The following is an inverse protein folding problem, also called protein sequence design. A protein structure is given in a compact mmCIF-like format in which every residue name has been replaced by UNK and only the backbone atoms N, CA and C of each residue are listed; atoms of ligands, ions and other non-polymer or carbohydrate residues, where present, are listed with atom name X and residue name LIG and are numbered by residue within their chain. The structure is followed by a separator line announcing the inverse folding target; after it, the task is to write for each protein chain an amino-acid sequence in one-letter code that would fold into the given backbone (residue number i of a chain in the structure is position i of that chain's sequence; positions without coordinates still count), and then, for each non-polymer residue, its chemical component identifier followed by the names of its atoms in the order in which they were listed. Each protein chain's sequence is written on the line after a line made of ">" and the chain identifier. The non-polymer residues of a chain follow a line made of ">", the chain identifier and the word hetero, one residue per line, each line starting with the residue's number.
data_IF_033961347534
#
_entry.id   IF_033961347534
#
_cell.length_a   1.000
_cell.length_b   1.000
_cell.length_c   1.000
_cell.angle_alpha   90.00
_cell.angle_beta   90.00
_cell.angle_gamma   90.00
#
_symmetry.space_group_name_H-M   'P 1'
#
loop_
_entity.id
_entity.type
_entity.pdbx_description
1 polymer ?
#
# COMPACT_ATOMS: atom_id res chain seq x y z
N UNK A 1 -4.09 -18.63 46.34
CA UNK A 1 -4.01 -19.01 44.53
C UNK A 1 -4.06 -18.15 43.95
N UNK A 2 -4.39 -16.49 44.41
CA UNK A 2 -4.67 -15.35 44.05
C UNK A 2 -3.01 -14.26 43.14
N UNK A 3 -2.06 -14.72 43.67
CA UNK A 3 -1.08 -14.34 42.92
C UNK A 3 -0.35 -15.11 41.98
N UNK A 4 -0.96 -15.94 41.18
CA UNK A 4 -0.52 -16.51 39.75
C UNK A 4 -1.32 -16.14 38.67
N UNK A 5 -2.61 -15.28 39.18
CA UNK A 5 -3.30 -14.62 38.10
C UNK A 5 -2.95 -13.24 37.95
N UNK A 6 -2.54 -13.05 38.79
CA UNK A 6 -2.35 -11.92 38.61
C UNK A 6 -0.56 -11.09 37.90
N UNK A 7 -0.20 -11.78 37.78
CA UNK A 7 1.77 -12.10 37.11
C UNK A 7 1.26 -12.80 35.16
N UNK A 8 -0.35 -13.34 35.35
CA UNK A 8 -0.23 -13.82 33.24
C UNK A 8 -0.77 -12.31 33.11
N UNK A 9 -1.84 -11.63 33.58
CA UNK A 9 -2.67 -10.35 32.90
C UNK A 9 -1.66 -9.45 33.13
N UNK A 10 -0.32 -9.21 33.84
CA UNK A 10 0.46 -8.50 34.25
C UNK A 10 1.42 -8.53 32.68
N UNK A 11 1.58 -10.06 32.41
CA UNK A 11 2.62 -10.00 31.08
C UNK A 11 1.85 -9.67 29.69
N UNK A 12 0.72 -9.94 29.75
CA UNK A 12 -0.24 -8.85 28.66
C UNK A 12 -0.48 -8.02 28.38
N UNK A 13 -0.29 -7.07 29.72
CA UNK A 13 -0.24 -5.54 29.67
C UNK A 13 1.64 -5.24 29.88
N UNK A 14 2.36 -5.67 29.06
CA UNK A 14 3.70 -5.29 29.21
C UNK A 14 3.77 -4.68 27.20
N UNK A 15 4.58 -3.65 27.16
CA UNK A 15 4.77 -2.59 26.73
C UNK A 15 6.15 -3.79 25.36
N UNK A 16 5.43 -4.08 24.00
CA UNK A 16 6.31 -5.18 23.48
C UNK A 16 6.31 -4.31 21.95
N UNK A 17 7.20 -4.51 21.25
CA UNK A 17 7.38 -4.13 20.05
C UNK A 17 6.40 -4.19 18.93
N UNK A 18 5.90 -4.60 19.21
CA UNK A 18 4.35 -5.42 18.42
C UNK A 18 3.17 -4.20 18.38
N UNK A 19 2.91 -3.97 19.73
CA UNK A 19 2.28 -3.10 20.39
C UNK A 19 2.09 -2.05 20.25
N UNK A 20 3.79 -1.40 20.32
CA UNK A 20 4.06 -0.14 19.74
C UNK A 20 3.69 -0.16 18.37
N UNK A 21 4.00 -0.84 17.11
CA UNK A 21 3.66 -1.26 15.73
C UNK A 21 2.16 -0.72 15.72
N UNK A 22 1.46 -2.13 16.03
CA UNK A 22 -0.21 -1.62 16.02
C UNK A 22 -0.81 -0.29 16.48
N UNK A 23 -0.25 0.13 17.46
CA UNK A 23 -0.45 1.90 18.10
C UNK A 23 0.08 2.74 16.83
N UNK A 24 0.88 2.61 16.20
CA UNK A 24 2.00 3.39 15.38
C UNK A 24 0.69 3.48 14.38
N UNK A 25 0.19 2.51 14.05
CA UNK A 25 -0.68 2.18 12.53
C UNK A 25 -2.16 3.05 12.86
N UNK A 26 -2.46 2.43 13.73
CA UNK A 26 -3.89 3.24 14.29
C UNK A 26 -3.34 4.92 14.15
N UNK A 27 -2.47 5.20 14.62
CA UNK A 27 -2.50 6.55 14.80
C UNK A 27 -2.32 7.31 13.38
N UNK A 28 -1.10 6.67 12.77
CA UNK A 28 -0.79 7.14 11.34
C UNK A 28 -2.54 7.07 10.52
N UNK A 29 -2.79 6.23 10.68
CA UNK A 29 -4.10 5.63 9.81
C UNK A 29 -5.15 7.04 10.19
N UNK A 30 -5.30 7.78 11.20
CA UNK A 30 -6.29 8.50 12.45
C UNK A 30 -5.82 9.86 11.83
N UNK A 31 -4.51 10.16 11.67
CA UNK A 31 -3.81 11.53 12.17
C UNK A 31 -2.79 11.87 10.70
N UNK A 32 -2.59 10.88 10.35
CA UNK A 32 -1.39 10.41 9.57
C UNK A 32 0.00 10.63 10.05
N UNK A 33 0.89 10.90 9.00
CA UNK A 33 2.17 10.87 9.86
C UNK A 33 3.03 12.31 10.42
N UNK A 34 1.94 13.00 10.36
CA UNK A 34 2.08 14.42 11.36
C UNK A 34 1.59 14.16 12.89
N UNK A 35 0.71 13.13 13.11
CA UNK A 35 0.10 12.88 14.10
C UNK A 35 1.20 11.78 14.80
N UNK A 36 1.51 11.57 13.97
CA UNK A 36 2.60 9.83 14.86
C UNK A 36 3.71 10.76 15.60
N UNK A 37 3.66 10.97 16.80
CA UNK A 37 4.63 11.64 17.79
C UNK A 37 4.95 10.76 18.95
N UNK A 38 6.59 10.41 19.46
CA UNK A 38 6.69 9.48 20.68
C UNK A 38 5.71 9.98 21.82
N UNK A 39 5.17 11.26 21.80
CA UNK A 39 3.98 11.97 23.15
C UNK A 39 2.85 11.43 22.49
N UNK A 40 2.23 11.37 21.48
CA UNK A 40 0.92 10.97 21.13
C UNK A 40 0.69 9.57 20.97
N UNK A 41 2.03 8.84 21.01
CA UNK A 41 2.15 7.34 21.03
C UNK A 41 2.19 6.91 22.59
N UNK A 42 2.52 7.70 23.59
CA UNK A 42 3.04 7.30 24.93
C UNK A 42 1.53 7.52 25.37
N UNK A 43 1.30 8.87 25.36
CA UNK A 43 -0.62 8.91 25.80
C UNK A 43 -1.36 7.30 24.97
N UNK A 44 -1.48 7.26 23.98
CA UNK A 44 -2.45 6.15 23.42
C UNK A 44 -1.49 5.21 24.14
N UNK A 45 -0.37 4.76 24.63
CA UNK A 45 -0.36 3.14 25.27
C UNK A 45 -0.21 3.15 26.53
N UNK A 46 -0.63 4.45 27.24
CA UNK A 46 -0.48 4.65 29.02
C UNK A 46 0.87 4.52 29.14
N UNK A 47 1.95 4.81 28.71
CA UNK A 47 3.39 4.90 28.70
C UNK A 47 3.91 5.96 28.55
N UNK A 48 5.77 6.01 29.67
CA UNK A 48 6.11 7.24 29.43
C UNK A 48 7.01 6.97 27.94
N UNK A 49 7.51 8.01 27.41
CA UNK A 49 8.24 7.74 26.42
C UNK A 49 9.58 7.49 26.52
N UNK A 50 10.51 7.13 27.66
CA UNK A 50 11.28 6.32 27.87
C UNK A 50 10.86 4.85 27.78
N UNK A 51 9.92 4.04 27.82
CA UNK A 51 9.49 2.86 28.01
C UNK A 51 9.35 2.58 25.94
N UNK A 52 8.97 3.24 25.35
CA UNK A 52 9.05 3.21 23.94
C UNK A 52 10.48 2.99 23.00
N UNK A 53 11.24 4.20 23.89
CA UNK A 53 12.88 4.19 23.37
C UNK A 53 13.70 2.82 23.51
N UNK A 54 13.20 2.04 24.29
CA UNK A 54 13.90 0.70 24.24
C UNK A 54 13.74 -0.21 23.30
N UNK A 55 12.69 -0.22 22.57
CA UNK A 55 12.22 -0.71 21.41
C UNK A 55 12.28 -0.14 19.77
N UNK A 56 12.34 0.87 19.76
CA UNK A 56 12.52 1.69 18.50
C UNK A 56 13.64 3.25 19.20
N UNK A 57 14.19 3.29 17.96
CA UNK A 57 15.19 4.22 18.06
C UNK A 57 14.85 5.68 17.67
N UNK A 58 14.10 6.03 16.60
CA UNK A 58 13.28 7.04 16.56
C UNK A 58 12.20 7.14 15.08
N UNK A 59 11.05 8.37 15.05
CA UNK A 59 10.10 8.47 13.80
C UNK A 59 10.59 7.38 13.05
N UNK A 60 11.38 7.61 12.46
CA UNK A 60 12.07 6.95 10.66
C UNK A 60 11.77 5.40 11.00
N UNK A 61 12.32 4.76 12.31
CA UNK A 61 12.41 3.66 12.58
C UNK A 61 10.83 3.37 12.74
N UNK A 62 10.17 3.90 13.25
CA UNK A 62 8.51 3.74 13.48
C UNK A 62 7.75 3.79 12.54
N UNK A 63 8.20 4.59 11.71
CA UNK A 63 7.43 4.57 10.24
C UNK A 63 7.72 3.30 9.62
N UNK A 64 9.20 3.06 9.02
CA UNK A 64 9.84 1.71 8.80
C UNK A 64 8.93 0.49 9.44
N UNK A 65 9.09 0.44 10.65
CA UNK A 65 8.41 -0.87 11.20
C UNK A 65 6.96 -1.17 11.38
N UNK A 66 6.02 0.11 11.42
CA UNK A 66 4.61 0.12 10.99
C UNK A 66 4.33 -0.18 9.44
N UNK A 67 5.59 0.02 8.69
CA UNK A 67 4.90 -0.25 7.20
C UNK A 67 5.39 -1.36 6.70
N UNK A 68 6.13 -1.93 7.74
CA UNK A 68 6.98 -2.79 6.85
C UNK A 68 6.05 -4.67 7.60
N UNK A 69 5.02 -4.42 8.95
CA UNK A 69 4.14 -4.99 9.44
C UNK A 69 3.05 -5.17 8.66
N UNK A 70 2.61 -3.66 7.63
CA UNK A 70 1.22 -4.17 6.91
C UNK A 70 2.11 -4.89 5.44
N UNK A 71 3.25 -4.48 4.85
CA UNK A 71 3.58 -5.01 4.32
C UNK A 71 3.83 -6.81 4.09
N UNK A 72 4.53 -7.01 5.54
CA UNK A 72 4.80 -8.26 5.71
C UNK A 72 3.41 -9.15 6.16
N UNK A 73 2.04 -8.86 6.50
CA UNK A 73 1.52 -9.13 6.49
C UNK A 73 0.42 -9.37 4.89
N UNK A 74 0.39 -8.55 3.95
CA UNK A 74 -0.10 -8.34 2.71
C UNK A 74 0.68 -9.60 1.96
N UNK A 75 2.09 -9.44 2.21
CA UNK A 75 3.13 -10.54 1.42
C UNK A 75 2.86 -12.28 2.07
N UNK A 76 2.70 -12.53 2.74
CA UNK A 76 1.96 -13.73 3.63
C UNK A 76 0.92 -13.97 3.02
N UNK A 77 -0.27 -13.21 2.71
CA UNK A 77 -1.54 -13.46 2.57
C UNK A 77 -1.34 -13.20 0.98
N UNK A 78 -0.48 -13.25 0.67
CA UNK A 78 -1.00 -13.16 -1.14
C UNK A 78 -0.08 -14.60 -1.87
N UNK A 79 1.06 -15.20 -0.95
CA UNK A 79 1.83 -16.62 -1.20
C UNK A 79 0.26 -17.61 -1.27
N UNK A 80 -0.58 -17.62 -1.81
CA UNK A 80 -1.55 -18.50 -2.33
C UNK A 80 -1.51 -19.57 -3.29
N UNK A 81 -0.65 -19.33 -4.45
CA UNK A 81 -0.58 -20.15 -5.40
C UNK A 81 1.26 -20.66 -6.16
N UNK A 82 0.75 -21.63 -7.07
CA UNK A 82 2.11 -22.15 -7.10
C UNK A 82 2.52 -21.26 -9.05
N UNK A 83 1.26 -20.82 -9.25
CA UNK A 83 0.79 -20.00 -10.80
C UNK A 83 1.89 -18.83 -10.18
N UNK A 84 2.94 -18.46 -11.35
CA UNK A 84 3.46 -17.10 -10.68
C UNK A 84 2.79 -15.94 -11.08
N UNK A 85 2.36 -15.73 -12.20
CA UNK A 85 1.19 -14.99 -12.89
C UNK A 85 0.06 -14.98 -11.07
N UNK A 86 -0.36 -15.71 -11.15
CA UNK A 86 -1.57 -15.43 -10.20
C UNK A 86 -1.15 -14.75 -8.86
N UNK A 87 0.36 -15.65 -8.33
CA UNK A 87 0.77 -15.18 -7.07
C UNK A 87 0.84 -13.32 -7.35
N UNK A 88 2.06 -13.06 -8.54
CA UNK A 88 1.76 -11.85 -9.16
C UNK A 88 0.77 -10.94 -8.43
N UNK A 89 -0.75 -11.12 -9.35
CA UNK A 89 -2.03 -10.23 -9.47
C UNK A 89 -2.60 -10.16 -8.07
N UNK A 90 -2.05 -11.49 -6.96
CA UNK A 90 -2.18 -11.64 -5.69
C UNK A 90 -1.81 -10.55 -4.95
N UNK A 91 -0.36 -10.42 -5.20
CA UNK A 91 0.68 -9.29 -4.60
C UNK A 91 0.01 -8.09 -4.91
N UNK A 92 0.00 -7.45 -6.06
CA UNK A 92 -0.43 -6.54 -6.69
C UNK A 92 -1.74 -6.18 -6.23
N UNK A 93 -2.59 -6.79 -6.08
CA UNK A 93 -3.95 -6.29 -5.61
C UNK A 93 -3.78 -6.03 -3.64
N UNK A 94 -3.17 -6.92 -3.05
CA UNK A 94 -2.82 -6.93 -1.83
C UNK A 94 -2.21 -6.06 -1.17
N UNK A 95 -0.98 -5.35 -2.45
CA UNK A 95 -0.58 -3.90 -2.00
C UNK A 95 -1.61 -3.00 -2.18
N UNK A 96 -2.40 -2.88 -3.78
CA UNK A 96 -3.24 -1.87 -3.73
C UNK A 96 -4.19 -1.59 -2.85
N UNK A 97 -5.00 -2.73 -2.07
CA UNK A 97 -5.60 -2.93 -0.66
C UNK A 97 -5.23 -2.23 0.05
N UNK A 98 -3.49 -2.72 0.51
CA UNK A 98 -3.14 -1.91 1.63
C UNK A 98 -2.50 -0.29 1.17
N UNK A 99 -2.43 0.26 0.25
CA UNK A 99 -2.36 1.34 0.34
C UNK A 99 -3.44 2.42 0.40
N UNK A 100 -4.84 1.74 -0.17
CA UNK A 100 -6.00 2.13 0.16
C UNK A 100 -6.50 2.27 1.17
N UNK A 101 -6.47 1.09 2.14
CA UNK A 101 -6.59 1.43 3.86
C UNK A 101 -5.66 2.28 4.42
N UNK A 102 -4.58 2.44 4.03
CA UNK A 102 -3.10 2.77 4.84
C UNK A 102 -2.62 3.60 3.95
N UNK A 103 -3.54 4.77 3.54
CA UNK A 103 -2.88 6.09 2.94
C UNK A 103 -1.10 6.27 2.56
N UNK A 104 -0.84 6.19 4.22
CA UNK A 104 0.71 6.74 4.50
C UNK A 104 1.36 5.78 3.66
N UNK A 105 0.94 4.65 3.69
CA UNK A 105 2.26 3.41 2.93
C UNK A 105 2.83 3.40 1.65
N UNK A 106 2.42 4.22 0.71
CA UNK A 106 2.62 4.70 -0.50
C UNK A 106 3.93 5.39 0.08
N UNK A 107 3.37 6.24 0.83
CA UNK A 107 4.50 7.43 0.78
C UNK A 107 5.74 6.91 1.74
N UNK A 108 5.60 6.45 2.42
CA UNK A 108 6.53 5.24 3.31
C UNK A 108 7.39 4.58 2.36
N UNK A 109 6.87 3.79 1.71
CA UNK A 109 7.48 2.96 0.54
C UNK A 109 8.67 4.05 -0.35
N UNK A 110 7.80 5.20 -0.69
CA UNK A 110 8.50 6.04 -1.86
C UNK A 110 9.97 6.35 -1.23
N UNK A 111 9.55 6.96 0.19
CA UNK A 111 10.68 7.85 0.97
C UNK A 111 11.70 6.79 1.12
N UNK A 112 11.57 5.69 1.47
CA UNK A 112 12.44 5.01 1.90
C UNK A 112 13.02 3.38 0.81
N UNK A 113 13.27 3.54 0.20
CA UNK A 113 13.62 2.54 -0.92
C UNK A 113 14.13 1.35 -0.40
N UNK A 114 15.42 1.41 -0.05
CA UNK A 114 16.17 0.69 0.61
C UNK A 114 16.01 -0.19 1.87
N UNK A 115 14.81 0.35 2.34
CA UNK A 115 14.35 -0.41 3.65
C UNK A 115 13.24 -1.40 3.30
N UNK A 116 13.52 -2.07 4.65
CA UNK A 116 12.83 -3.64 4.32
C UNK A 116 11.84 -3.78 3.58
N UNK A 117 10.87 -2.79 4.53
CA UNK A 117 9.32 -3.37 3.23
C UNK A 117 9.53 -3.34 2.35
N UNK A 118 10.20 -2.26 1.61
CA UNK A 118 10.40 -2.12 -0.25
C UNK A 118 11.18 -3.92 -0.96
N UNK A 119 11.75 -4.50 -0.01
CA UNK A 119 12.93 -5.18 -0.15
C UNK A 119 11.79 -6.40 -0.45
N UNK A 120 11.06 -6.34 1.00
CA UNK A 120 10.14 -7.75 0.55
C UNK A 120 9.42 -7.55 -0.49
N UNK A 121 8.89 -6.82 -0.89
CA UNK A 121 8.06 -6.59 -2.62
C UNK A 121 8.72 -6.63 -3.20
N UNK A 122 9.89 -6.44 -3.84
CA UNK A 122 10.63 -6.55 -4.91
C UNK A 122 10.95 -7.69 -4.57
N UNK A 123 11.90 -8.85 -3.92
CA UNK A 123 11.89 -10.00 -3.56
C UNK A 123 10.73 -10.80 -4.31
N UNK A 124 9.64 -10.33 -3.31
CA UNK A 124 8.07 -11.26 -4.15
C UNK A 124 8.06 -11.80 -4.85
N UNK A 125 8.05 -10.36 -5.88
CA UNK A 125 7.13 -10.07 -7.33
C UNK A 125 9.13 -10.76 -8.06
N UNK A 126 9.71 -10.67 -7.80
CA UNK A 126 11.30 -10.95 -8.61
C UNK A 126 11.81 -12.45 -8.77
N UNK A 127 10.70 -13.22 -7.34
CA UNK A 127 11.20 -14.49 -7.66
C UNK A 127 9.66 -15.08 -8.43
N UNK A 128 8.48 -14.57 -8.75
CA UNK A 128 7.57 -14.61 -9.60
C UNK A 128 8.19 -14.49 -10.95
N UNK A 129 8.82 -13.06 -11.36
CA UNK A 129 9.29 -12.68 -12.44
C UNK A 129 10.68 -13.79 -13.04
N UNK A 130 11.29 -14.30 -11.95
CA UNK A 130 12.52 -15.33 -12.64
C UNK A 130 11.32 -16.51 -12.71
N UNK A 131 10.57 -17.57 -12.18
CA UNK A 131 9.90 -17.96 -12.38
C UNK A 131 8.99 -18.12 -13.53
N UNK A 132 8.67 -17.06 -14.12
CA UNK A 132 8.11 -17.31 -15.45
C UNK A 132 9.28 -17.55 -16.96
N UNK A 133 10.93 -17.16 -16.52
CA UNK A 133 11.74 -17.11 -17.22
C UNK A 133 11.98 -16.26 -18.04
N UNK A 134 11.57 -15.03 -17.34
CA UNK A 134 12.35 -13.71 -17.76
C UNK A 134 13.98 -13.58 -17.46
N UNK A 135 14.96 -13.30 -18.53
CA UNK A 135 15.96 -13.27 -18.69
C UNK A 135 16.47 -12.28 -17.63
N UNK A 136 17.57 -12.77 -17.24
CA UNK A 136 18.22 -12.18 -15.98
C UNK A 136 18.72 -10.87 -16.05
N UNK A 137 19.22 -9.92 -17.81
CA UNK A 137 18.98 -8.62 -17.81
C UNK A 137 17.80 -8.22 -17.90
N UNK A 138 16.46 -8.73 -17.76
CA UNK A 138 15.38 -7.72 -17.95
C UNK A 138 14.46 -8.08 -16.59
N UNK A 139 15.06 -8.67 -15.78
CA UNK A 139 14.43 -9.09 -14.74
C UNK A 139 13.92 -7.42 -13.90
N UNK A 140 15.10 -7.10 -13.94
CA UNK A 140 15.53 -5.81 -13.18
C UNK A 140 14.00 -4.56 -13.81
N UNK A 141 13.94 -4.42 -15.00
CA UNK A 141 13.00 -3.68 -16.02
C UNK A 141 11.13 -4.30 -15.61
N UNK A 142 11.05 -5.87 -15.51
CA UNK A 142 9.78 -6.55 -15.53
C UNK A 142 9.56 -6.04 -14.08
N UNK A 143 10.34 -6.16 -13.09
CA UNK A 143 10.07 -5.76 -11.68
C UNK A 143 9.45 -4.35 -11.31
N UNK A 144 11.00 -3.59 -11.70
CA UNK A 144 10.53 -1.96 -11.74
C UNK A 144 9.21 -1.99 -12.55
N UNK A 145 8.78 -2.21 -13.79
CA UNK A 145 7.50 -2.21 -13.93
C UNK A 145 6.67 -2.13 -13.31
N UNK A 146 6.27 -3.47 -12.69
CA UNK A 146 5.25 -3.87 -11.90
C UNK A 146 5.10 -2.96 -10.79
N UNK A 147 6.63 -3.11 -9.72
CA UNK A 147 6.45 -2.14 -8.72
C UNK A 147 5.72 -0.64 -9.12
N UNK A 148 5.84 0.22 -9.64
CA UNK A 148 6.21 1.48 -10.20
C UNK A 148 4.92 1.68 -10.84
N UNK A 149 4.10 0.85 -11.36
CA UNK A 149 2.52 0.32 -11.60
C UNK A 149 1.44 0.45 -9.87
N UNK A 150 2.03 -0.70 -9.48
CA UNK A 150 1.84 -1.00 -7.96
C UNK A 150 1.47 0.37 -7.45
N UNK A 151 2.39 0.98 -6.96
CA UNK A 151 2.96 2.03 -5.93
C UNK A 151 2.26 3.12 -6.40
N UNK A 152 1.76 3.93 -8.25
CA UNK A 152 1.77 4.86 -8.79
C UNK A 152 0.17 4.89 -9.05
N UNK A 153 -0.79 3.91 -9.09
CA UNK A 153 -1.86 3.33 -9.34
C UNK A 153 -2.81 3.31 -7.51
N UNK A 154 -2.11 2.42 -6.91
CA UNK A 154 -2.50 2.56 -5.68
C UNK A 154 -2.17 4.19 -4.64
N UNK A 155 -1.43 4.51 -4.88
CA UNK A 155 -1.06 6.05 -4.35
C UNK A 155 -1.89 7.30 -5.33
N UNK A 156 -2.43 6.98 -6.34
CA UNK A 156 -2.89 7.57 -6.79
C UNK A 156 -4.63 7.66 -6.59
N UNK A 157 -5.05 6.41 -6.14
CA UNK A 157 -6.33 5.72 -5.92
C UNK A 157 -6.60 6.39 -4.65
N UNK A 158 -5.60 6.14 -3.58
CA UNK A 158 -5.46 6.21 -1.98
C UNK A 158 -5.87 8.02 -2.08
N UNK A 159 -4.66 8.82 -2.92
CA UNK A 159 -4.84 10.32 -2.63
C UNK A 159 -6.33 10.94 -3.74
N UNK A 160 -6.69 10.76 -4.07
CA UNK A 160 -8.36 10.63 -4.66
C UNK A 160 -9.49 10.08 -3.40
N UNK A 161 -9.29 8.78 -3.00
CA UNK A 161 -10.18 8.91 -1.54
C UNK A 161 -10.18 9.74 -0.71
N UNK A 162 -8.71 10.35 -0.45
CA UNK A 162 -8.31 11.39 0.83
C UNK A 162 -9.21 12.65 -0.06
N UNK A 163 -8.63 13.29 -1.34
CA UNK A 163 -9.60 14.56 -1.69
C UNK A 163 -10.75 14.64 -1.37
N UNK A 164 -11.55 13.31 -1.99
CA UNK A 164 -12.90 13.09 -1.64
C UNK A 164 -13.55 13.30 -0.56
N UNK A 165 -13.09 12.51 0.62
CA UNK A 165 -13.61 12.48 2.13
C UNK A 165 -13.29 14.34 2.75
N UNK A 166 -12.10 15.01 2.05
CA UNK A 166 -11.77 16.36 2.27
C UNK A 166 -12.81 17.43 1.94
N UNK A 167 -13.71 17.09 0.85
CA UNK A 167 -14.58 18.02 -0.19
C UNK A 167 -16.00 17.32 0.89
N UNK A 168 -16.39 16.11 1.66
CA UNK A 168 -17.21 16.02 2.38
C UNK A 168 -17.90 14.95 0.57
N UNK A 169 -17.19 14.28 -0.01
CA UNK A 169 -18.08 13.49 -1.11
C UNK A 169 -17.66 11.96 -0.69
N UNK A 170 -19.22 11.04 -1.27
CA UNK A 170 -18.21 9.73 -1.63
C UNK A 170 -17.44 9.56 -2.44
N UNK A 171 -17.11 8.23 -2.96
CA UNK A 171 -16.48 7.73 -4.66
C UNK A 171 -17.41 8.19 -5.55
N UNK A 172 -18.23 7.77 -5.11
CA UNK A 172 -19.38 7.99 -6.92
C UNK A 172 -19.72 9.46 -7.04
N UNK A 173 -20.19 10.64 -5.85
CA UNK A 173 -20.02 12.03 -5.92
C UNK A 173 -18.83 12.50 -6.65
N UNK A 174 -17.63 11.77 -6.23
CA UNK A 174 -16.42 12.41 -6.70
C UNK A 174 -16.46 12.20 -7.92
N UNK A 175 -16.05 10.83 -8.28
CA UNK A 175 -16.09 10.53 -10.21
C UNK A 175 -17.29 11.00 -10.90
N UNK A 176 -18.18 11.13 -10.73
CA UNK A 176 -19.21 12.03 -11.13
C UNK A 176 -18.68 13.69 -11.30
N UNK A 177 -17.98 14.19 -10.17
CA UNK A 177 -18.12 15.71 -10.86
C UNK A 177 -16.54 15.59 -11.29
N UNK A 178 -15.67 14.81 -11.60
CA UNK A 178 -14.92 14.70 -12.14
C UNK A 178 -15.11 14.52 -13.84
N UNK A 179 -16.41 13.39 -14.21
CA UNK A 179 -16.84 12.84 -15.51
C UNK A 179 -17.19 14.38 -16.04
N UNK A 180 -18.43 15.07 -15.32
CA UNK A 180 -19.10 16.04 -15.17
C UNK A 180 -18.01 17.40 -16.27
N UNK A 181 -16.95 17.27 -15.08
CA UNK A 181 -15.64 18.16 -15.79
C UNK A 181 -15.17 18.23 -17.25
N UNK A 182 -14.52 17.15 -17.33
CA UNK A 182 -13.99 16.20 -18.74
C UNK A 182 -15.12 16.66 -20.18
N UNK A 183 -16.41 16.20 -19.73
CA UNK A 183 -17.55 15.78 -20.51
C UNK A 183 -18.07 17.77 -20.81
N UNK A 184 -17.30 18.42 -20.48
CA UNK A 184 -17.45 19.85 -20.71
C UNK A 184 -16.34 20.68 -21.01
N UNK A 185 -15.41 19.89 -21.35
CA UNK A 185 -13.82 19.99 -21.99
C UNK A 185 -14.22 20.30 -23.52
N UNK A 186 -13.05 20.94 -24.05
CA UNK A 186 -13.33 21.22 -25.81
C UNK A 186 -13.23 20.13 -26.51
N UNK A 187 -14.10 19.64 -27.40
CA UNK A 187 -13.95 18.15 -28.05
C UNK A 187 -12.93 18.33 -29.26
N UNK A 188 -12.37 19.54 -29.48
CA UNK A 188 -11.36 19.28 -30.31
C UNK A 188 -10.18 19.06 -30.08
N UNK A 189 -10.08 19.66 -29.11
CA UNK A 189 -8.42 19.90 -27.88
C UNK A 189 -8.94 18.21 -27.18
N UNK A 190 -9.48 17.98 -26.62
CA UNK A 190 -9.83 17.10 -25.20
C UNK A 190 -10.62 15.85 -26.19
N UNK A 191 -10.82 15.17 -27.47
CA UNK A 191 -11.36 14.15 -27.76
C UNK A 191 -11.49 13.18 -27.26
N UNK A 192 -10.47 12.12 -26.72
CA UNK A 192 -9.94 11.02 -25.76
C UNK A 192 -10.67 11.43 -24.36
N UNK A 193 -10.41 12.30 -23.62
CA UNK A 193 -10.80 12.48 -22.08
C UNK A 193 -12.11 12.85 -22.48
N UNK A 194 -13.13 12.94 -22.95
CA UNK A 194 -14.27 13.34 -23.03
C UNK A 194 -14.85 11.89 -23.52
N UNK A 195 -14.58 11.15 -24.35
CA UNK A 195 -15.03 10.19 -24.61
C UNK A 195 -14.89 8.93 -23.45
N UNK A 196 -13.94 9.17 -22.21
CA UNK A 196 -13.89 8.34 -21.51
C UNK A 196 -14.86 9.04 -20.23
N UNK A 197 -15.18 10.00 -20.12
CA UNK A 197 -16.07 10.75 -19.10
C UNK A 197 -17.45 10.19 -18.71
N UNK A 198 -17.83 9.43 -19.03
CA UNK A 198 -19.04 8.79 -19.53
C UNK A 198 -18.29 7.24 -18.68
N UNK A 199 -17.69 7.01 -18.62
CA UNK A 199 -17.39 5.74 -17.86
C UNK A 199 -16.75 5.93 -16.61
N UNK A 200 -16.80 7.23 -16.22
CA UNK A 200 -16.28 6.94 -14.92
C UNK A 200 -17.08 6.91 -13.22
N UNK A 201 -18.03 7.24 -13.51
CA UNK A 201 -18.90 7.00 -12.62
C UNK A 201 -19.20 5.22 -12.28
N UNK A 202 -19.17 4.54 -13.47
CA UNK A 202 -19.48 3.37 -13.03
C UNK A 202 -17.70 2.44 -13.08
N UNK A 203 -16.87 3.45 -13.06
CA UNK A 203 -15.31 2.94 -12.88
C UNK A 203 -15.04 2.12 -11.57
N UNK A 204 -14.80 0.54 -11.35
CA UNK A 204 -14.47 -0.11 -10.73
C UNK A 204 -12.55 -0.14 -10.31
N UNK A 205 -11.95 0.74 -8.81
CA UNK A 205 -10.04 0.66 -9.12
C UNK A 205 -9.66 -0.15 -8.96
N UNK A 206 -10.18 -1.45 -8.39
CA UNK A 206 -9.77 -3.02 -8.28
C UNK A 206 -9.75 -3.67 -9.72
N UNK A 207 -11.15 -3.43 -10.47
CA UNK A 207 -11.10 -4.23 -11.41
C UNK A 207 -9.99 -3.10 -12.85
N UNK A 208 -10.12 -2.17 -12.62
CA UNK A 208 -9.22 -1.51 -13.87
C UNK A 208 -7.48 -1.90 -13.13
N UNK A 209 -7.41 -1.64 -12.02
CA UNK A 209 -5.69 -1.66 -11.17
C UNK A 209 -5.76 -3.12 -12.10
N UNK A 210 -6.38 -4.26 -11.91
CA UNK A 210 -5.95 -5.56 -12.35
C UNK A 210 -5.44 -5.72 -13.83
N UNK A 211 -6.67 -5.25 -14.62
CA UNK A 211 -6.70 -4.53 -16.15
C UNK A 211 -5.51 -4.54 -16.53
N UNK A 212 -4.58 -3.22 -16.04
CA UNK A 212 -2.98 -2.97 -15.97
C UNK A 212 -1.94 -4.18 -15.91
N UNK A 213 -2.41 -4.53 -14.67
CA UNK A 213 -1.51 -5.85 -13.93
C UNK A 213 -1.66 -6.72 -15.58
N UNK A 214 -2.45 -7.16 -16.13
CA UNK A 214 -2.61 -8.05 -16.80
C UNK A 214 -2.47 -7.67 -18.48
N UNK A 215 -2.42 -6.37 -18.46
CA UNK A 215 -1.34 -5.94 -19.66
C UNK A 215 0.09 -6.07 -19.22
N UNK A 216 0.88 -5.78 -18.15
CA UNK A 216 1.98 -5.91 -18.31
C UNK A 216 2.69 -7.28 -18.05
N UNK A 217 1.35 -8.26 -17.46
CA UNK A 217 1.87 -9.57 -17.72
C UNK A 217 1.71 -10.51 -19.02
N UNK A 218 0.88 -9.86 -20.05
CA UNK A 218 1.09 -10.23 -20.91
C UNK A 218 1.75 -10.23 -22.23
N UNK A 219 2.58 -8.21 -21.84
CA UNK A 219 3.74 -7.96 -22.57
C UNK A 219 5.04 -8.99 -22.14
N UNK A 220 5.39 -9.18 -20.83
CA UNK A 220 5.72 -9.80 -20.41
C UNK A 220 6.25 -11.40 -21.09
N UNK A 221 5.20 -12.55 -21.86
CA UNK A 221 5.39 -13.39 -22.60
C UNK A 221 4.99 -12.91 -24.26
N UNK A 222 5.32 -12.14 -24.69
CA UNK A 222 5.17 -11.67 -25.80
C UNK A 222 6.58 -11.49 -26.57
N UNK A 223 6.96 -12.09 -27.79
CA UNK A 223 8.60 -12.63 -28.37
C UNK A 223 8.54 -11.42 -29.02
N UNK A 224 9.36 -10.93 -28.38
CA UNK A 224 9.72 -9.58 -29.24
C UNK A 224 9.84 -10.09 -30.58
N UNK A 225 9.52 -9.39 -31.50
CA UNK A 225 9.84 -9.06 -32.91
C UNK A 225 11.31 -8.51 -32.59
N UNK A 226 12.18 -9.24 -33.44
CA UNK A 226 13.54 -8.36 -33.66
C UNK A 226 13.44 -8.11 -34.85
#
# INVERSE_FOLDING_TARGET
>A
MAKKARSGQRREESLSRDRIIDASIELLDSSGEAGLTFRTLSERLATGPGAIYWHIADKSDLLTAACDAIVARTMNASVTSAKPKTTIRAIALGMFDAIDAHPWVGSALTQAPGELPMVRILEGIGHQVRALGVPDEEQRAVVGTLLNYILGVGGQNAANGQLARTRGLDRSDFLEAVATTWSQLDPREYPFTRSIAAQLPAHDDRTDFLAGIDLILRGINSPRRR
#
